data_IF_428642877624
#
_entry.id   IF_428642877624
#
_cell.length_a   1.000
_cell.length_b   1.000
_cell.length_c   1.000
_cell.angle_alpha   90.00
_cell.angle_beta   90.00
_cell.angle_gamma   90.00
#
_symmetry.space_group_name_H-M   'P 1'
#
loop_
_entity.id
_entity.type
_entity.pdbx_description
1 polymer ?
#
# COMPACT_ATOMS: atom_id res chain seq x y z
N UNK A 1 -19.84 -1.10 -4.71
CA UNK A 1 -18.84 -1.49 -5.95
C UNK A 1 -17.56 -0.61 -5.30
N UNK A 2 -17.81 0.01 -5.51
CA UNK A 2 -16.29 1.00 -5.54
C UNK A 2 -15.33 0.71 -4.32
N UNK A 3 -16.49 0.75 -2.95
CA UNK A 3 -15.86 0.82 -1.57
C UNK A 3 -15.22 -0.65 -1.63
N UNK A 4 -16.19 -1.88 -2.32
CA UNK A 4 -15.15 -3.24 -2.22
C UNK A 4 -14.63 -3.30 -3.05
N UNK A 5 -14.35 -2.99 -4.29
CA UNK A 5 -13.00 -2.97 -5.24
C UNK A 5 -11.85 -2.19 -4.84
N UNK A 6 -12.23 -0.93 -3.86
CA UNK A 6 -10.55 -0.45 -3.25
C UNK A 6 -10.24 -1.73 -2.12
N UNK A 7 -11.46 -2.14 -1.08
CA UNK A 7 -11.04 -3.02 -0.49
C UNK A 7 -10.31 -4.37 -0.82
N UNK A 8 -10.51 -4.49 -2.05
CA UNK A 8 -10.00 -5.84 -2.76
C UNK A 8 -8.72 -5.60 -3.26
N UNK A 9 -8.05 -4.37 -3.74
CA UNK A 9 -6.85 -3.96 -4.10
C UNK A 9 -6.00 -3.91 -2.90
N UNK A 10 -7.24 -3.39 -1.50
CA UNK A 10 -6.07 -3.35 -0.25
C UNK A 10 -5.84 -4.61 -0.13
N UNK A 11 -6.25 -5.51 -0.09
CA UNK A 11 -6.29 -6.80 0.59
C UNK A 11 -5.25 -7.82 -0.63
N UNK A 12 -5.29 -7.51 -1.71
CA UNK A 12 -4.07 -8.31 -2.92
C UNK A 12 -3.05 -7.69 -2.43
N UNK A 13 -2.79 -6.31 -2.53
CA UNK A 13 -1.35 -5.82 -2.70
C UNK A 13 -0.59 -5.86 -1.26
N UNK A 14 -1.37 -6.07 0.29
CA UNK A 14 -1.00 -6.51 1.47
C UNK A 14 -0.99 -8.42 1.27
N UNK A 15 -1.58 -8.91 0.43
CA UNK A 15 -1.30 -10.25 0.34
C UNK A 15 0.29 -10.66 -0.83
N UNK A 16 0.30 -9.52 -1.62
CA UNK A 16 1.80 -9.75 -2.28
C UNK A 16 3.04 -9.40 -1.27
N UNK A 17 2.49 -8.79 -0.85
CA UNK A 17 3.78 -7.89 0.34
C UNK A 17 4.07 -9.69 1.21
N UNK A 18 3.01 -9.79 1.69
CA UNK A 18 3.65 -10.84 2.82
C UNK A 18 3.81 -12.33 2.02
N UNK A 19 3.68 -12.65 0.83
CA UNK A 19 3.83 -13.26 -0.30
C UNK A 19 5.12 -13.61 -0.67
N UNK A 20 5.36 -12.12 -1.49
CA UNK A 20 6.56 -11.76 -2.34
C UNK A 20 7.27 -10.90 -2.49
N UNK A 21 7.30 -10.04 -0.97
CA UNK A 21 8.46 -9.24 -1.34
C UNK A 21 9.83 -9.79 -0.55
N UNK A 22 9.62 -10.40 0.38
CA UNK A 22 11.25 -11.13 0.80
C UNK A 22 11.78 -12.03 0.05
N UNK A 23 11.13 -12.80 -0.95
CA UNK A 23 11.96 -13.25 -2.01
C UNK A 23 12.60 -11.95 -3.25
N UNK A 24 11.32 -11.26 -3.73
CA UNK A 24 11.98 -9.78 -4.65
C UNK A 24 12.89 -9.31 -4.10
N UNK A 25 13.13 -9.06 -2.74
CA UNK A 25 14.11 -8.03 -1.98
C UNK A 25 15.67 -8.92 -2.06
N UNK A 26 15.79 -10.03 -2.16
CA UNK A 26 16.85 -11.29 -2.71
C UNK A 26 17.01 -11.04 -3.55
N UNK A 27 16.23 -10.86 -5.04
CA UNK A 27 16.85 -11.30 -5.90
C UNK A 27 16.65 -10.24 -6.79
N UNK A 28 16.35 -8.72 -6.32
CA UNK A 28 16.61 -7.43 -6.89
C UNK A 28 17.21 -6.40 -6.45
N UNK A 29 18.25 -5.81 -6.35
CA UNK A 29 18.82 -4.88 -6.15
C UNK A 29 18.64 -3.52 -5.60
N UNK A 30 17.46 -3.16 -6.54
CA UNK A 30 16.72 -1.71 -6.65
C UNK A 30 15.93 -2.10 -5.17
N UNK A 31 14.81 -3.24 -5.16
CA UNK A 31 14.36 -3.62 -3.80
C UNK A 31 14.78 -3.58 -2.37
N UNK A 32 16.43 -4.31 -2.55
CA UNK A 32 17.01 -4.49 -1.80
C UNK A 32 17.88 -3.18 -1.02
N UNK A 33 17.89 -1.98 -2.22
CA UNK A 33 18.51 -0.86 -1.73
C UNK A 33 17.24 -0.11 -1.14
N UNK A 34 16.17 -0.40 -1.78
CA UNK A 34 15.01 0.34 -0.66
C UNK A 34 14.35 -0.12 0.25
N UNK A 35 14.83 -1.54 0.89
CA UNK A 35 14.53 -1.95 2.35
C UNK A 35 15.79 -1.46 2.91
N UNK A 36 17.56 -1.27 2.51
CA UNK A 36 18.34 0.15 3.28
C UNK A 36 17.69 0.71 3.60
N UNK A 37 17.45 1.27 2.49
CA UNK A 37 16.51 2.78 2.74
C UNK A 37 15.54 3.34 3.94
N UNK A 38 14.79 2.05 4.01
CA UNK A 38 13.99 1.64 4.76
C UNK A 38 14.46 1.72 6.56
N UNK A 39 15.38 1.02 6.45
CA UNK A 39 15.90 0.53 7.50
C UNK A 39 16.74 1.60 8.15
N UNK A 40 17.68 2.59 6.83
CA UNK A 40 18.78 3.47 7.82
C UNK A 40 17.51 4.54 8.54
N UNK A 41 16.59 4.51 7.37
CA UNK A 41 15.59 5.91 7.97
C UNK A 41 14.90 5.21 9.37
N UNK A 42 14.91 4.10 9.82
CA UNK A 42 13.89 3.63 11.26
C UNK A 42 14.80 3.91 12.03
N UNK A 43 16.09 3.62 11.75
CA UNK A 43 17.27 3.42 12.81
C UNK A 43 17.29 5.24 13.26
N UNK A 44 17.43 5.98 12.37
CA UNK A 44 17.67 7.58 12.10
C UNK A 44 17.06 8.64 13.10
N UNK A 45 15.67 7.78 12.90
CA UNK A 45 14.40 8.70 13.44
C UNK A 45 13.97 9.01 14.83
N UNK A 46 15.57 7.90 15.99
CA UNK A 46 15.77 8.53 17.51
C UNK A 46 14.54 8.45 18.04
N UNK A 47 12.94 8.14 18.03
CA UNK A 47 11.85 8.23 18.36
C UNK A 47 12.08 7.12 19.76
N UNK A 48 13.14 6.36 20.50
CA UNK A 48 13.18 5.24 20.97
C UNK A 48 12.57 3.73 20.99
N UNK A 49 11.45 4.30 19.60
CA UNK A 49 11.44 2.58 18.79
C UNK A 49 12.82 2.05 18.49
N UNK A 50 13.65 3.27 17.99
CA UNK A 50 15.18 2.87 17.22
C UNK A 50 15.43 1.75 17.92
N UNK A 51 15.79 2.21 19.80
CA UNK A 51 16.89 1.73 20.13
C UNK A 51 16.84 0.61 20.89
N UNK A 52 14.99 -0.04 20.95
CA UNK A 52 14.40 -1.49 21.42
C UNK A 52 14.66 -2.51 19.92
N UNK A 53 14.30 -1.35 18.88
CA UNK A 53 14.45 -2.33 17.39
C UNK A 53 16.15 -2.76 17.43
N UNK A 54 16.78 -2.17 17.23
CA UNK A 54 18.16 -2.03 17.16
C UNK A 54 18.67 -3.42 18.12
N UNK A 55 18.10 -3.33 19.64
CA UNK A 55 18.27 -4.26 20.63
C UNK A 55 18.00 -5.86 20.22
N UNK A 56 16.68 -5.46 19.36
CA UNK A 56 16.18 -6.68 19.37
C UNK A 56 16.89 -7.41 18.25
N UNK A 57 17.16 -6.52 17.20
CA UNK A 57 17.84 -7.41 15.42
C UNK A 57 19.07 -7.36 16.41
N UNK A 58 20.18 -6.72 17.41
CA UNK A 58 21.45 -7.62 17.65
C UNK A 58 21.39 -8.98 18.22
N UNK A 59 20.44 -8.99 19.16
CA UNK A 59 20.25 -10.34 19.69
C UNK A 59 19.89 -11.13 18.96
N UNK A 60 18.92 -11.00 17.76
CA UNK A 60 18.22 -12.01 16.85
C UNK A 60 19.04 -12.70 15.92
N UNK A 61 19.16 -14.04 16.27
CA UNK A 61 19.58 -15.01 15.78
C UNK A 61 19.60 -14.98 14.14
N UNK A 62 18.83 -14.39 13.49
CA UNK A 62 18.39 -14.10 11.77
C UNK A 62 17.87 -12.32 11.86
N UNK A 63 18.98 -11.62 12.03
CA UNK A 63 18.66 -9.47 11.86
C UNK A 63 18.02 -9.94 10.66
N UNK A 64 18.01 -9.97 9.92
CA UNK A 64 17.77 -9.38 8.28
C UNK A 64 16.26 -9.99 8.31
N UNK A 65 16.21 -11.17 8.83
CA UNK A 65 14.31 -11.76 8.68
C UNK A 65 13.60 -10.74 9.73
N UNK A 66 13.85 -10.63 10.89
CA UNK A 66 13.54 -9.50 11.89
C UNK A 66 13.19 -8.20 11.21
N UNK A 67 14.16 -7.85 10.83
CA UNK A 67 13.84 -6.50 9.57
C UNK A 67 13.44 -6.54 8.56
N UNK A 68 12.96 -7.52 7.73
CA UNK A 68 11.95 -8.13 6.79
C UNK A 68 10.83 -7.83 7.65
N UNK A 69 10.51 -8.53 8.44
CA UNK A 69 9.26 -8.79 9.15
C UNK A 69 8.67 -7.30 9.50
N UNK A 70 9.53 -6.27 10.32
CA UNK A 70 9.50 -4.72 10.62
C UNK A 70 8.66 -4.06 9.36
N UNK A 71 9.22 -4.75 8.05
CA UNK A 71 9.29 -3.88 6.76
C UNK A 71 7.75 -4.34 6.49
N UNK A 72 7.42 -5.41 6.28
CA UNK A 72 6.13 -5.96 6.07
C UNK A 72 5.15 -5.77 6.94
N UNK A 73 4.91 -5.51 8.65
CA UNK A 73 4.45 -4.94 9.31
C UNK A 73 4.12 -3.68 8.94
N UNK A 74 4.96 -2.88 8.83
CA UNK A 74 5.11 -1.30 8.86
C UNK A 74 3.83 -0.82 7.53
N UNK A 75 4.48 -1.48 6.21
CA UNK A 75 3.16 -1.72 4.79
C UNK A 75 2.26 -2.14 5.06
N UNK A 76 1.57 -3.11 5.79
CA UNK A 76 0.69 -3.94 5.52
C UNK A 76 -0.72 -3.77 7.24
N UNK A 77 0.15 -2.95 7.98
CA UNK A 77 -0.81 -2.59 9.22
C UNK A 77 -2.01 -2.12 9.17
N UNK A 78 -1.77 -0.97 8.08
CA UNK A 78 -2.53 0.05 7.99
C UNK A 78 -3.78 -0.22 6.69
N UNK A 79 -4.57 0.19 6.53
CA UNK A 79 -5.82 0.02 5.41
C UNK A 79 -5.02 1.18 5.02
N UNK A 80 -4.92 0.44 3.19
CA UNK A 80 -4.13 1.26 1.52
C UNK A 80 -5.58 2.06 1.31
N UNK A 81 -5.89 3.31 2.20
CA UNK A 81 -6.18 4.50 1.86
C UNK A 81 -6.52 5.44 0.86
N UNK A 82 -5.30 5.58 0.16
CA UNK A 82 -4.50 6.30 -0.18
C UNK A 82 -4.08 5.80 -1.76
N UNK A 83 -3.54 7.07 -2.81
CA UNK A 83 -2.93 6.63 -3.91
C UNK A 83 -1.20 6.19 -3.27
N UNK A 84 -0.93 7.23 -2.67
CA UNK A 84 0.38 7.50 -2.01
C UNK A 84 0.60 5.73 -1.52
N UNK A 85 -0.12 5.87 -0.04
CA UNK A 85 -0.13 4.67 0.29
C UNK A 85 0.89 3.21 -0.89
N UNK A 86 -0.75 3.15 -2.03
CA UNK A 86 0.19 1.72 -2.76
C UNK A 86 1.29 2.71 -3.34
N UNK A 87 1.64 3.62 -4.03
CA UNK A 87 3.21 3.90 -4.16
C UNK A 87 4.08 3.57 -3.22
N UNK A 88 3.76 3.85 -2.05
CA UNK A 88 4.88 3.56 -1.19
C UNK A 88 5.20 1.80 -1.45
N UNK A 89 4.12 1.30 -0.76
CA UNK A 89 4.57 -0.46 -1.26
C UNK A 89 4.56 -0.96 -2.42
N UNK A 90 4.50 -0.10 -3.86
CA UNK A 90 5.34 -0.11 -4.81
C UNK A 90 6.88 0.24 -4.92
N UNK A 91 6.91 0.77 -4.18
CA UNK A 91 8.34 1.32 -3.97
C UNK A 91 9.58 0.39 -3.33
N UNK A 92 8.76 -0.45 -2.39
CA UNK A 92 9.59 -2.02 -1.71
C UNK A 92 9.63 -2.71 -2.48
N UNK A 93 8.82 -2.54 -3.63
CA UNK A 93 9.30 -3.91 -4.36
C UNK A 93 9.65 -3.50 -5.64
N UNK A 94 10.56 -1.72 -5.78
CA UNK A 94 11.37 -1.34 -6.62
C UNK A 94 10.18 -1.77 -8.28
N UNK A 95 9.02 -0.89 -8.10
CA UNK A 95 8.25 -0.65 -9.09
C UNK A 95 7.69 1.05 -9.15
N UNK A 96 8.27 1.30 -10.53
CA UNK A 96 7.81 2.77 -10.50
C UNK A 96 6.68 3.04 -10.88
N UNK A 97 6.09 3.86 -10.01
CA UNK A 97 4.43 4.54 -9.98
C UNK A 97 3.91 4.42 -11.30
N UNK A 98 4.64 4.96 -12.26
CA UNK A 98 4.18 4.91 -13.77
C UNK A 98 3.85 3.48 -14.23
N UNK A 99 4.23 2.43 -13.89
CA UNK A 99 3.64 1.27 -14.06
C UNK A 99 2.64 1.28 -13.93
N UNK A 100 2.09 1.53 -12.52
CA UNK A 100 1.24 0.51 -11.81
C UNK A 100 -0.05 1.62 -12.02
N UNK A 101 0.28 2.83 -12.19
CA UNK A 101 -0.83 4.08 -12.44
C UNK A 101 -0.55 5.13 -13.60
N UNK A 102 -0.86 4.75 -14.65
CA UNK A 102 -0.40 5.88 -15.79
C UNK A 102 -1.25 7.20 -15.39
N UNK A 103 -2.18 6.96 -15.24
CA UNK A 103 -2.78 8.36 -14.56
C UNK A 103 -3.36 8.17 -13.62
N UNK A 104 -2.28 8.92 -12.73
CA UNK A 104 -1.84 9.28 -11.48
C UNK A 104 -3.19 10.25 -10.61
N UNK A 105 -3.88 10.94 -11.28
CA UNK A 105 -4.92 12.09 -11.00
C UNK A 105 -6.11 11.40 -11.00
N UNK A 106 -6.46 10.63 -12.06
CA UNK A 106 -7.52 9.89 -11.75
C UNK A 106 -7.68 8.72 -10.38
N UNK A 107 -6.33 8.46 -10.53
CA UNK A 107 -6.65 7.36 -9.31
C UNK A 107 -6.73 7.61 -8.04
N UNK A 108 -6.32 9.16 -8.08
CA UNK A 108 -6.44 9.72 -6.49
C UNK A 108 -7.36 10.48 -6.45
N UNK A 109 -8.32 10.68 -7.94
CA UNK A 109 -9.64 11.16 -7.50
C UNK A 109 -10.30 9.95 -7.28
N UNK A 110 -10.11 8.65 -7.89
CA UNK A 110 -11.10 6.91 -6.95
C UNK A 110 -10.87 7.24 -5.95
N UNK A 111 -9.71 7.16 -5.24
CA UNK A 111 -9.91 7.27 -3.39
C UNK A 111 -10.18 8.20 -2.78
N UNK A 112 -10.31 9.87 -3.17
CA UNK A 112 -10.84 10.86 -2.62
C UNK A 112 -12.58 10.48 -2.66
N UNK A 113 -13.12 9.97 -4.30
CA UNK A 113 -14.72 9.35 -3.84
C UNK A 113 -15.09 8.00 -3.64
N UNK A 114 -13.78 7.32 -2.98
CA UNK A 114 -14.15 6.24 -2.16
C UNK A 114 -13.82 6.53 -0.49
N UNK A 115 -12.97 7.74 -0.29
CA UNK A 115 -13.36 8.12 1.02
C UNK A 115 -14.34 8.81 1.63
N UNK A 116 -15.09 9.68 0.49
CA UNK A 116 -15.86 10.59 0.58
C UNK A 116 -17.15 10.00 1.03
N UNK A 117 -17.46 8.44 -0.08
CA UNK A 117 -18.49 7.37 0.47
C UNK A 117 -18.26 6.94 1.39
N UNK A 118 -17.25 6.36 2.20
CA UNK A 118 -17.06 6.04 3.67
C UNK A 118 -17.50 7.07 4.34
N UNK A 119 -17.03 8.03 4.15
CA UNK A 119 -17.49 9.28 5.24
C UNK A 119 -19.46 9.45 5.32
N UNK A 120 -19.70 9.53 4.16
CA UNK A 120 -21.27 9.43 4.06
C UNK A 120 -22.02 7.85 4.97
N UNK A 121 -20.87 7.31 4.95
CA UNK A 121 -21.94 5.83 5.91
C UNK A 121 -21.52 5.88 6.93
N UNK A 122 -20.80 6.21 7.69
CA UNK A 122 -20.34 6.56 8.89
C UNK A 122 -21.78 7.38 9.86
N UNK A 123 -22.27 6.46 10.55
CA UNK A 123 -23.58 6.95 10.92
C UNK A 123 -23.24 7.96 12.12
N UNK A 124 -23.28 9.11 11.69
CA UNK A 124 -23.35 10.43 12.57
C UNK A 124 -24.88 10.57 12.84
N UNK A 125 -25.28 9.98 14.22
CA UNK A 125 -26.91 10.72 14.71
C UNK A 125 -27.33 12.31 15.30
N UNK A 126 -25.83 13.03 14.79
CA UNK A 126 -26.07 14.57 15.32
C UNK A 126 -25.76 15.53 14.26
N UNK A 127 -25.85 14.38 13.15
CA UNK A 127 -25.64 15.89 11.66
C UNK A 127 -26.90 15.42 10.75
N UNK A 128 -27.77 16.19 10.44
CA UNK A 128 -28.24 15.75 8.94
C UNK A 128 -27.55 15.91 7.89
N UNK A 129 -27.28 14.79 7.45
CA UNK A 129 -26.48 14.30 6.01
C UNK A 129 -27.70 14.78 4.62
N UNK A 130 -27.45 16.14 4.77
CA UNK A 130 -27.81 17.15 3.64
C UNK A 130 -27.12 16.97 2.39
N UNK A 131 -26.39 16.84 2.05
CA UNK A 131 -25.40 16.64 0.91
C UNK A 131 -24.44 15.04 0.78
N UNK A 132 -25.51 14.24 0.52
CA UNK A 132 -24.84 12.78 -0.35
C UNK A 132 -24.20 12.71 -1.54
N UNK A 133 -23.22 12.49 -1.97
CA UNK A 133 -22.96 12.69 -3.57
C UNK A 133 -23.73 11.74 -4.71
N UNK A 134 -23.86 11.97 -5.30
CA UNK A 134 -25.02 11.89 -6.60
C UNK A 134 -24.13 10.40 -7.07
N UNK A 135 -24.35 9.12 -6.98
CA UNK A 135 -23.40 7.71 -7.40
C UNK A 135 -23.72 7.45 -8.54
N UNK A 136 -23.45 8.52 -9.68
CA UNK A 136 -23.87 7.90 -11.17
C UNK A 136 -23.44 6.52 -11.74
N UNK A 137 -24.18 5.64 -12.02
CA UNK A 137 -23.87 4.50 -12.36
C UNK A 137 -22.55 4.41 -12.92
N UNK A 138 -22.34 5.17 -14.24
CA UNK A 138 -21.12 5.01 -15.06
C UNK A 138 -19.89 5.45 -14.59
N UNK A 139 -19.84 6.62 -13.70
CA UNK A 139 -18.85 7.24 -12.59
C UNK A 139 -18.17 6.11 -11.77
N UNK A 140 -19.12 5.13 -11.06
CA UNK A 140 -18.83 4.24 -10.41
C UNK A 140 -18.21 2.78 -11.02
N UNK A 141 -18.60 2.87 -12.47
CA UNK A 141 -17.90 1.61 -12.99
C UNK A 141 -16.88 2.26 -13.59
N UNK A 142 -16.32 2.85 -13.80
CA UNK A 142 -14.92 3.99 -14.60
C UNK A 142 -13.91 3.27 -13.69
N UNK A 143 -14.52 4.18 -11.92
CA UNK A 143 -13.30 3.80 -10.51
C UNK A 143 -13.24 2.39 -10.50
N UNK A 144 -14.29 1.97 -10.69
CA UNK A 144 -14.19 0.77 -10.16
C UNK A 144 -12.83 -0.14 -11.11
N UNK A 145 -13.21 -0.08 -12.16
CA UNK A 145 -12.08 -0.43 -13.63
C UNK A 145 -11.14 0.23 -13.69
N UNK A 146 -10.74 1.44 -12.70
CA UNK A 146 -9.30 1.96 -12.59
C UNK A 146 -8.67 1.09 -11.50
N UNK A 147 -9.41 0.80 -10.53
CA UNK A 147 -8.67 -0.49 -9.30
C UNK A 147 -8.43 -1.49 -9.99
N UNK A 148 -9.24 -1.74 -10.63
CA UNK A 148 -8.72 -2.91 -11.18
C UNK A 148 -7.69 -3.28 -12.52
N UNK A 149 -7.35 -2.09 -12.85
CA UNK A 149 -6.24 -1.88 -13.87
C UNK A 149 -4.91 -2.20 -13.16
N UNK A 150 -5.24 -1.14 -12.29
CA UNK A 150 -3.85 -0.87 -10.99
C UNK A 150 -3.40 -2.31 -10.66
N UNK A 151 -4.43 -3.03 -9.93
CA UNK A 151 -4.37 -4.21 -9.06
C UNK A 151 -4.05 -5.15 -10.40
N UNK A 152 -4.40 -5.50 -11.51
CA UNK A 152 -3.49 -6.40 -12.72
C UNK A 152 -2.55 -5.79 -12.84
N UNK A 153 -1.89 -4.52 -13.15
CA UNK A 153 -0.65 -4.06 -12.98
C UNK A 153 0.71 -4.25 -12.02
N UNK A 154 -0.10 -4.07 -11.14
CA UNK A 154 0.63 -4.53 -9.50
C UNK A 154 0.75 -5.93 -9.83
N UNK A 155 0.12 -6.39 -9.87
CA UNK A 155 -0.09 -7.90 -9.66
C UNK A 155 1.25 -8.58 -11.19
N UNK A 156 1.27 -8.02 -12.29
CA UNK A 156 2.02 -8.67 -13.28
C UNK A 156 3.18 -7.76 -12.96
N UNK A 157 3.33 -6.79 -12.33
CA UNK A 157 5.03 -5.89 -11.99
C UNK A 157 5.73 -6.73 -10.77
N UNK A 158 4.88 -7.14 -9.90
CA UNK A 158 5.42 -7.74 -9.07
C UNK A 158 5.97 -9.34 -9.00
N UNK A 159 4.97 -10.23 -9.91
CA UNK A 159 5.62 -11.16 -10.60
C UNK A 159 6.83 -11.20 -11.48
N UNK A 160 6.96 -9.96 -12.45
CA UNK A 160 8.00 -9.84 -13.08
C UNK A 160 9.21 -9.66 -12.15
N UNK A 161 9.27 -9.28 -10.89
CA UNK A 161 10.06 -9.11 -10.14
C UNK A 161 10.89 -10.37 -9.50
N UNK A 162 10.02 -11.24 -9.44
CA UNK A 162 10.41 -12.83 -9.32
C UNK A 162 10.71 -13.25 -10.53
N UNK A 163 10.34 -13.28 -11.64
CA UNK A 163 10.74 -13.97 -12.97
C UNK A 163 12.51 -13.89 -12.75
#
# INVERSE_FOLDING_TARGET
MLVFASAGLDSLVKQLVRDALRPVIERSEGADAQFRLFVQTKIKRGDGLSDRLIADVLVSRKPRDSLLDVLINDITSESLQSAEQIFRVAAAFDIATSVICPDIKAFKDVFKVRNQIIHEMDVAFDQSNRTRRPRKHADMVSFTNTLFDVSARFLSAADQKLA
#
